data_IF_676612588753
#
_entry.id   IF_676612588753
#
_cell.length_a   1.000
_cell.length_b   1.000
_cell.length_c   1.000
_cell.angle_alpha   90.00
_cell.angle_beta   90.00
_cell.angle_gamma   90.00
#
_symmetry.space_group_name_H-M   'P 1'
#
loop_
_entity.id
_entity.type
_entity.pdbx_description
1 polymer ?
#
# COMPACT_ATOMS: atom_id res chain seq x y z
N UNK A 1 1.32 35.22 -10.49
CA UNK A 1 0.10 35.18 -8.81
C UNK A 1 -0.34 33.12 -8.85
N UNK A 2 -0.49 32.94 -7.65
CA UNK A 2 0.03 31.69 -7.41
C UNK A 2 -1.54 31.22 -6.71
N UNK A 3 -1.78 29.67 -7.73
CA UNK A 3 -3.53 29.16 -8.25
C UNK A 3 -3.79 28.58 -7.13
N UNK A 4 -4.95 29.10 -6.33
CA UNK A 4 -5.55 28.49 -5.33
C UNK A 4 -5.69 26.81 -5.48
N UNK A 5 -5.41 25.74 -4.54
CA UNK A 5 -4.95 24.93 -4.08
C UNK A 5 -6.69 23.98 -4.41
N UNK A 6 -7.06 22.69 -4.79
CA UNK A 6 -8.22 22.00 -5.26
C UNK A 6 -7.67 20.28 -4.90
N UNK A 7 -8.23 20.12 -3.50
CA UNK A 7 -8.16 19.01 -3.30
C UNK A 7 -9.19 17.86 -3.99
N UNK A 8 -8.40 16.43 -4.51
CA UNK A 8 -9.23 15.74 -5.43
C UNK A 8 -9.35 14.61 -4.49
N UNK A 9 -10.33 14.06 -3.97
CA UNK A 9 -11.05 13.12 -3.00
C UNK A 9 -11.47 11.88 -3.65
N UNK A 10 -11.08 10.94 -4.13
CA UNK A 10 -11.18 9.58 -5.46
C UNK A 10 -10.89 8.39 -5.46
N UNK A 11 -11.41 7.11 -5.79
CA UNK A 11 -10.88 6.22 -5.48
C UNK A 11 -9.38 6.25 -6.64
N UNK A 12 -8.63 5.27 -6.22
CA UNK A 12 -7.17 5.17 -7.24
C UNK A 12 -7.52 4.36 -8.43
N UNK A 13 -6.68 4.55 -9.14
CA UNK A 13 -6.29 3.01 -10.28
C UNK A 13 -7.73 2.18 -10.77
N UNK A 14 -7.18 1.64 -11.24
CA UNK A 14 -9.18 0.84 -11.79
C UNK A 14 -9.67 -0.05 -10.52
N UNK A 15 -11.36 0.35 -10.90
CA UNK A 15 -11.90 0.15 -9.48
C UNK A 15 -13.13 -0.66 -10.23
N UNK A 16 -13.99 -1.39 -9.81
CA UNK A 16 -15.26 -2.07 -10.22
C UNK A 16 -16.23 -1.25 -9.79
N UNK A 17 -17.08 -0.86 -10.65
CA UNK A 17 -18.28 0.08 -10.30
C UNK A 17 -19.62 -1.11 -9.18
N UNK A 18 -20.36 -1.12 -9.44
CA UNK A 18 -21.56 -1.82 -8.43
C UNK A 18 -22.21 -2.61 -9.17
N UNK A 19 -21.90 -2.50 -10.79
CA UNK A 19 -22.16 -3.52 -12.25
C UNK A 19 -21.21 -4.48 -12.38
N UNK A 20 -19.88 -4.03 -11.98
CA UNK A 20 -18.16 -4.79 -12.26
C UNK A 20 -17.54 -4.18 -12.74
N UNK A 21 -18.17 -3.37 -13.86
CA UNK A 21 -17.14 -2.42 -14.55
C UNK A 21 -16.09 -1.89 -14.36
N UNK A 22 -15.13 -2.24 -14.74
CA UNK A 22 -13.54 -1.27 -14.35
C UNK A 22 -13.44 0.22 -14.56
N UNK A 23 -13.70 1.38 -14.00
CA UNK A 23 -13.40 2.13 -14.07
C UNK A 23 -12.52 2.65 -13.89
N UNK A 24 -11.60 3.67 -14.85
CA UNK A 24 -9.94 4.04 -14.67
C UNK A 24 -10.11 5.08 -14.04
N UNK A 25 -9.56 5.58 -12.81
CA UNK A 25 -9.44 6.64 -12.52
C UNK A 25 -8.33 6.87 -12.06
N UNK A 26 -7.52 6.47 -12.93
CA UNK A 26 -6.31 7.41 -13.10
C UNK A 26 -6.42 8.32 -14.54
N UNK A 27 -7.08 7.67 -15.32
CA UNK A 27 -7.80 8.25 -16.41
C UNK A 27 -8.85 9.18 -16.42
N UNK A 28 -9.74 9.26 -15.30
CA UNK A 28 -10.42 10.16 -15.50
C UNK A 28 -9.95 11.39 -14.59
N UNK A 29 -8.75 11.19 -13.74
CA UNK A 29 -8.02 12.41 -12.94
C UNK A 29 -7.29 12.71 -13.79
N UNK A 30 -6.51 12.19 -15.03
CA UNK A 30 -5.83 13.17 -15.69
C UNK A 30 -6.20 13.90 -17.16
N UNK A 31 -7.35 13.48 -17.46
CA UNK A 31 -8.22 13.56 -18.35
C UNK A 31 -9.31 14.20 -18.58
N UNK A 32 -9.89 14.21 -17.10
CA UNK A 32 -10.91 14.95 -16.62
C UNK A 32 -10.60 16.36 -15.60
N UNK A 33 -10.72 15.88 -14.52
CA UNK A 33 -10.57 16.29 -12.98
C UNK A 33 -9.38 17.08 -13.30
N UNK A 34 -7.97 16.53 -13.40
CA UNK A 34 -7.06 17.50 -13.07
C UNK A 34 -7.03 18.82 -14.57
N UNK A 35 -7.18 18.37 -15.64
CA UNK A 35 -7.30 19.82 -16.90
C UNK A 35 -8.54 20.66 -16.20
N UNK A 36 -9.96 20.31 -15.66
CA UNK A 36 -10.74 20.86 -15.43
C UNK A 36 -10.13 22.18 -14.29
N UNK A 37 -9.60 21.70 -12.84
CA UNK A 37 -8.69 21.78 -12.02
C UNK A 37 -7.97 23.61 -13.23
N UNK A 38 -6.88 23.10 -13.76
CA UNK A 38 -6.36 23.91 -14.31
C UNK A 38 -6.92 24.76 -14.93
N UNK A 39 -7.78 24.53 -15.76
CA UNK A 39 -8.84 25.75 -16.62
C UNK A 39 -9.16 26.83 -15.81
N UNK A 40 -9.86 26.11 -14.94
CA UNK A 40 -10.10 27.41 -13.21
C UNK A 40 -9.06 27.77 -12.66
N UNK A 41 -7.93 27.82 -13.23
CA UNK A 41 -6.78 28.60 -12.57
C UNK A 41 -6.64 28.07 -11.44
N UNK A 42 -6.42 27.02 -10.75
CA UNK A 42 -6.51 26.46 -9.58
C UNK A 42 -5.39 24.94 -9.73
N UNK A 43 -4.17 24.62 -9.18
CA UNK A 43 -3.73 23.85 -8.63
C UNK A 43 -4.09 22.16 -8.17
N UNK A 44 -4.63 21.30 -9.01
CA UNK A 44 -4.52 20.00 -8.47
C UNK A 44 -3.81 19.11 -7.50
N UNK A 45 -4.09 18.64 -6.23
CA UNK A 45 -3.44 18.05 -5.47
C UNK A 45 -4.08 16.75 -5.58
N UNK A 46 -4.22 15.65 -5.93
CA UNK A 46 -4.58 14.39 -5.33
C UNK A 46 -4.11 13.46 -4.57
N UNK A 47 -5.10 12.90 -3.63
CA UNK A 47 -4.75 12.13 -1.75
C UNK A 47 -3.84 11.01 -2.73
N UNK A 48 -3.45 10.47 -3.51
CA UNK A 48 -2.58 9.38 -3.71
C UNK A 48 -1.44 9.58 -3.31
N UNK A 49 -0.91 10.23 -3.13
CA UNK A 49 0.58 10.81 -2.97
C UNK A 49 1.16 10.45 -1.41
N UNK A 50 0.08 9.57 -0.41
CA UNK A 50 0.28 9.44 0.85
C UNK A 50 -0.03 8.01 0.96
N UNK A 51 0.25 6.73 0.39
CA UNK A 51 -0.21 5.68 0.87
C UNK A 51 1.01 4.97 1.63
N UNK A 52 0.90 5.09 2.34
CA UNK A 52 1.66 4.50 4.12
C UNK A 52 0.91 4.58 5.27
N UNK A 53 0.26 2.87 5.34
CA UNK A 53 -0.33 2.52 6.67
C UNK A 53 -0.41 3.25 7.79
N UNK A 54 -1.66 3.22 8.43
CA UNK A 54 -2.51 3.91 9.68
C UNK A 54 -1.84 5.52 10.17
N UNK A 55 -1.15 6.30 9.85
CA UNK A 55 -0.76 7.40 10.60
C UNK A 55 -1.01 8.55 9.79
N UNK A 56 -1.71 8.39 8.80
CA UNK A 56 -1.71 9.43 7.08
C UNK A 56 -3.06 10.31 7.14
N UNK A 57 -3.27 10.38 8.47
CA UNK A 57 -4.41 11.40 9.22
C UNK A 57 -4.02 13.21 9.14
N UNK A 58 -3.07 13.39 9.75
CA UNK A 58 -2.92 15.31 9.59
C UNK A 58 -2.73 15.61 8.48
N UNK A 59 -1.77 14.84 7.28
CA UNK A 59 -2.01 15.99 5.96
C UNK A 59 -3.05 15.64 5.08
N UNK A 60 -3.86 14.90 5.27
CA UNK A 60 -5.38 14.71 4.52
C UNK A 60 -6.34 15.59 5.66
N UNK A 61 -6.40 15.34 6.85
CA UNK A 61 -7.16 16.58 7.58
C UNK A 61 -6.76 18.21 7.19
N UNK A 62 -5.73 18.26 7.10
CA UNK A 62 -4.73 19.40 7.11
C UNK A 62 -5.48 20.08 5.36
N UNK A 63 -5.42 19.23 4.23
CA UNK A 63 -6.03 19.36 2.80
C UNK A 63 -7.25 19.80 2.92
N UNK A 64 -7.88 18.55 3.35
CA UNK A 64 -9.93 19.06 4.13
C UNK A 64 -9.60 20.37 4.61
N UNK A 65 -9.34 20.65 5.54
CA UNK A 65 -9.31 21.94 5.99
C UNK A 65 -8.80 22.80 5.03
N UNK A 66 -8.08 23.02 4.48
CA UNK A 66 -7.19 24.48 4.18
C UNK A 66 -7.21 24.46 2.80
N UNK A 67 -7.24 23.25 1.99
CA UNK A 67 -7.43 24.06 0.48
C UNK A 67 -8.91 24.87 0.20
N UNK A 68 -8.86 25.68 -0.68
CA UNK A 68 -9.49 26.26 -0.62
C UNK A 68 -10.72 25.90 -1.86
N UNK A 69 -10.61 24.77 -2.46
CA UNK A 69 -11.37 24.06 -3.03
C UNK A 69 -11.47 22.22 -2.65
N UNK A 70 -12.58 21.53 -3.44
CA UNK A 70 -12.34 20.00 -2.93
C UNK A 70 -13.31 19.82 -4.03
N UNK A 71 -12.52 18.68 -4.87
CA UNK A 71 -13.56 17.64 -5.54
C UNK A 71 -13.63 16.20 -4.91
N UNK A 72 -15.21 15.67 -5.06
CA UNK A 72 -15.40 14.39 -4.37
C UNK A 72 -15.76 13.72 -5.36
N UNK A 73 -15.18 12.19 -5.87
CA UNK A 73 -15.95 11.57 -6.69
C UNK A 73 -16.39 10.44 -6.31
N UNK A 74 -17.68 10.47 -5.99
CA UNK A 74 -18.95 9.38 -5.53
C UNK A 74 -18.66 8.39 -5.94
N UNK A 75 -18.52 8.06 -7.10
CA UNK A 75 -18.48 7.26 -8.32
C UNK A 75 -19.01 5.48 -8.14
N UNK A 76 -18.49 5.50 -7.48
CA UNK A 76 -17.52 3.92 -6.72
C UNK A 76 -18.27 3.89 -5.14
N UNK A 77 -18.96 4.64 -4.42
CA UNK A 77 -19.75 4.45 -3.18
C UNK A 77 -18.56 4.31 -2.36
N UNK A 78 -17.31 4.75 -2.42
CA UNK A 78 -15.80 4.40 -1.12
C UNK A 78 -15.90 5.34 -0.23
N UNK A 79 -15.98 4.23 0.93
CA UNK A 79 -16.23 4.58 2.23
C UNK A 79 -15.07 5.91 2.87
N UNK A 80 -13.95 5.73 2.11
CA UNK A 80 -12.77 6.69 2.50
C UNK A 80 -13.27 7.95 2.17
N UNK A 81 -14.24 8.24 0.76
CA UNK A 81 -14.41 9.51 0.23
C UNK A 81 -15.38 10.13 0.66
N UNK A 82 -16.50 9.11 1.52
CA UNK A 82 -17.56 9.65 2.33
C UNK A 82 -16.87 9.86 3.58
N UNK A 83 -16.34 9.48 3.91
CA UNK A 83 -15.42 9.95 5.21
C UNK A 83 -15.01 11.27 5.43
N UNK A 84 -13.84 11.51 4.35
CA UNK A 84 -13.45 12.98 3.90
C UNK A 84 -14.28 14.00 3.40
N UNK A 85 -15.60 13.25 2.72
CA UNK A 85 -16.58 14.47 2.54
C UNK A 85 -17.04 14.65 3.46
N UNK A 86 -17.35 13.87 4.81
CA UNK A 86 -18.23 14.28 5.77
C UNK A 86 -17.40 15.59 6.98
N UNK A 87 -16.09 15.20 6.34
CA UNK A 87 -15.02 16.01 7.59
C UNK A 87 -15.44 17.60 6.31
N UNK A 88 -15.16 17.56 5.20
CA UNK A 88 -14.78 18.54 4.41
C UNK A 88 -16.52 19.80 4.94
N UNK A 89 -17.34 18.98 4.57
CA UNK A 89 -18.76 19.64 4.87
C UNK A 89 -18.58 19.98 6.08
N UNK A 90 -17.86 19.21 7.28
CA UNK A 90 -18.02 19.67 8.51
C UNK A 90 -17.09 21.11 8.86
N UNK A 91 -15.69 21.27 7.92
CA UNK A 91 -15.20 22.46 8.63
C UNK A 91 -15.05 23.27 6.94
N UNK A 92 -15.51 23.10 6.17
CA UNK A 92 -15.90 24.45 5.08
C UNK A 92 -17.14 24.49 4.58
N UNK A 93 -17.86 25.71 4.42
CA UNK A 93 -18.91 25.91 4.29
C UNK A 93 -19.80 26.34 2.66
N UNK A 94 -18.55 26.34 1.72
CA UNK A 94 -18.35 26.06 0.29
C UNK A 94 -17.45 25.66 -0.13
N UNK A 95 -17.20 25.59 -1.81
CA UNK A 95 -16.65 25.12 -3.00
C UNK A 95 -15.85 23.95 -2.67
N UNK A 96 -17.18 22.80 -2.65
CA UNK A 96 -17.32 21.72 -2.31
C UNK A 96 -17.91 21.01 -3.93
N UNK A 97 -16.81 20.31 -4.78
CA UNK A 97 -17.96 19.90 -5.88
C UNK A 97 -17.91 18.46 -5.91
N UNK A 98 -19.06 17.94 -6.29
CA UNK A 98 -19.41 16.50 -5.92
C UNK A 98 -19.21 15.94 -7.51
N UNK A 99 -18.83 14.87 -8.23
CA UNK A 99 -18.69 14.10 -8.91
C UNK A 99 -19.66 12.87 -8.85
N UNK A 100 -19.31 12.25 -10.28
CA UNK A 100 -20.35 10.66 -10.02
C UNK A 100 -20.21 10.38 -11.34
N UNK A 101 -19.99 9.26 -11.35
CA UNK A 101 -21.01 8.65 -13.40
C UNK A 101 -21.78 8.78 -13.12
N UNK A 102 -22.02 9.15 -14.69
CA UNK A 102 -23.90 8.91 -14.85
C UNK A 102 -24.22 7.75 -15.34
N UNK A 103 -23.53 6.38 -15.17
CA UNK A 103 -23.72 4.85 -14.73
C UNK A 103 -24.12 4.45 -13.45
N UNK A 104 -23.35 5.68 -12.13
CA UNK A 104 -23.71 5.28 -11.36
C UNK A 104 -25.06 5.78 -10.48
N UNK A 105 -25.24 5.05 -9.41
CA UNK A 105 -26.26 5.92 -8.05
C UNK A 105 -25.80 6.10 -7.09
N UNK A 106 -25.58 7.55 -6.85
CA UNK A 106 -25.95 8.39 -5.41
C UNK A 106 -26.58 7.41 -4.52
N UNK A 107 -25.48 7.17 -2.98
CA UNK A 107 -26.34 6.99 -2.03
C UNK A 107 -27.47 7.94 -1.55
N UNK A 108 -28.66 7.49 -1.23
CA UNK A 108 -29.86 8.57 -0.47
C UNK A 108 -29.15 10.08 0.62
N UNK A 109 -28.46 9.53 1.17
CA UNK A 109 -28.08 10.61 1.86
C UNK A 109 -26.93 12.06 0.88
N UNK A 110 -26.87 11.52 0.11
CA UNK A 110 -25.91 12.62 -1.01
C UNK A 110 -26.73 12.53 -2.08
N UNK A 111 -27.38 12.08 -2.74
CA UNK A 111 -28.02 12.12 -3.60
C UNK A 111 -28.87 13.16 -3.78
N UNK A 112 -29.68 14.17 -3.31
CA UNK A 112 -29.83 15.70 -2.78
C UNK A 112 -29.23 16.56 -3.32
N UNK A 113 -27.44 16.35 -2.87
CA UNK A 113 -27.00 17.08 -3.12
C UNK A 113 -26.59 17.37 -4.57
N UNK A 114 -26.09 18.61 -4.84
CA UNK A 114 -25.64 19.39 -6.69
C UNK A 114 -24.63 18.41 -7.12
N UNK A 115 -24.32 16.68 -6.94
CA UNK A 115 -23.01 16.42 -7.86
C UNK A 115 -23.62 16.18 -9.06
N UNK A 116 -22.48 16.28 -10.10
CA UNK A 116 -22.12 16.72 -11.79
C UNK A 116 -22.30 15.50 -12.03
N UNK A 117 -22.93 14.40 -12.77
CA UNK A 117 -22.78 13.48 -13.62
C UNK A 117 -21.23 13.71 -14.43
N UNK A 118 -20.50 12.94 -14.83
CA UNK A 118 -19.50 12.52 -16.24
C UNK A 118 -19.90 11.46 -16.67
N UNK A 119 -19.50 11.13 -18.14
CA UNK A 119 -19.19 10.50 -18.83
C UNK A 119 -18.49 9.32 -18.57
N UNK A 120 -18.80 7.80 -18.11
CA UNK A 120 -17.83 6.70 -18.63
C UNK A 120 -18.20 5.83 -19.81
N UNK A 121 -17.59 5.76 -20.97
CA UNK A 121 -17.45 4.82 -21.72
C UNK A 121 -17.84 3.23 -21.37
N UNK A 122 -17.55 2.18 -22.04
CA UNK A 122 -17.74 1.07 -22.05
C UNK A 122 -16.53 0.36 -21.48
N UNK A 123 -15.49 0.98 -21.79
CA UNK A 123 -14.10 0.61 -21.57
C UNK A 123 -13.37 1.05 -20.10
N UNK A 124 -14.59 1.57 -19.55
CA UNK A 124 -14.01 2.22 -18.27
C UNK A 124 -13.50 3.76 -18.23
N UNK A 125 -13.26 4.19 -19.07
CA UNK A 125 -12.36 5.42 -19.21
C UNK A 125 -13.29 6.79 -19.05
N UNK A 126 -12.93 8.05 -18.80
CA UNK A 126 -13.91 8.84 -19.17
C UNK A 126 -14.46 9.10 -20.80
N UNK A 127 -15.49 9.63 -20.96
CA UNK A 127 -15.93 9.82 -22.22
C UNK A 127 -17.07 11.35 -22.04
N UNK A 128 -17.09 12.17 -23.02
CA UNK A 128 -18.07 13.73 -23.12
C UNK A 128 -16.53 14.63 -22.41
N UNK A 129 -15.25 14.15 -22.60
CA UNK A 129 -14.56 14.82 -22.02
C UNK A 129 -14.53 16.24 -22.14
N UNK A 130 -14.36 16.66 -23.43
CA UNK A 130 -14.53 18.50 -23.24
C UNK A 130 -16.13 19.07 -22.79
N UNK A 131 -17.01 18.33 -23.09
CA UNK A 131 -18.08 18.92 -22.46
C UNK A 131 -18.10 18.83 -20.77
N UNK A 132 -17.72 17.63 -20.37
CA UNK A 132 -17.64 17.49 -18.85
C UNK A 132 -16.56 18.31 -17.96
N UNK A 133 -15.38 17.82 -18.68
CA UNK A 133 -14.10 19.48 -18.38
C UNK A 133 -14.44 20.88 -18.28
N UNK A 134 -15.33 21.03 -19.03
CA UNK A 134 -16.32 22.92 -19.06
C UNK A 134 -17.08 22.78 -17.96
N UNK A 135 -18.40 22.14 -17.91
CA UNK A 135 -19.08 22.23 -16.99
C UNK A 135 -18.42 21.86 -15.50
N UNK A 136 -17.69 21.09 -15.70
CA UNK A 136 -16.61 21.18 -14.35
C UNK A 136 -15.77 22.46 -13.93
N UNK A 137 -15.22 22.90 -14.60
CA UNK A 137 -14.38 24.03 -14.44
C UNK A 137 -15.47 25.27 -14.22
N UNK A 138 -16.58 25.65 -15.38
CA UNK A 138 -17.58 26.65 -15.01
C UNK A 138 -18.18 26.20 -13.12
N UNK A 139 -17.73 25.45 -12.83
CA UNK A 139 -18.59 24.64 -11.36
C UNK A 139 -17.93 25.10 -10.20
N UNK A 140 -16.55 24.75 -10.72
CA UNK A 140 -15.06 25.70 -9.63
C UNK A 140 -15.18 27.12 -9.82
N UNK A 141 -14.95 27.62 -10.97
CA UNK A 141 -15.07 29.28 -10.86
C UNK A 141 -16.74 29.56 -10.35
N UNK A 142 -17.73 29.02 -10.47
CA UNK A 142 -18.93 29.64 -9.87
C UNK A 142 -18.94 29.20 -8.45
N UNK A 143 -18.14 27.98 -7.83
CA UNK A 143 -18.48 28.07 -6.46
C UNK A 143 -17.70 28.78 -5.14
N UNK A 144 -16.76 29.61 -5.66
CA UNK A 144 -16.17 30.92 -4.77
C UNK A 144 -17.24 32.39 -4.70
N UNK A 145 -18.09 32.39 -6.31
CA UNK A 145 -18.83 33.88 -6.21
C UNK A 145 -20.23 33.39 -5.34
N UNK A 146 -20.65 32.24 -5.40
CA UNK A 146 -21.81 31.79 -4.71
C UNK A 146 -21.90 32.34 -3.44
N UNK A 147 -22.78 32.61 -2.89
CA UNK A 147 -23.10 33.25 -1.97
C UNK A 147 -24.15 32.08 -0.93
N UNK A 148 -23.97 30.56 -1.69
CA UNK A 148 -24.78 29.63 -0.99
C UNK A 148 -23.85 28.89 -0.25
N UNK A 149 -24.13 28.61 0.49
CA UNK A 149 -23.51 27.14 1.15
C UNK A 149 -23.44 25.70 0.55
N UNK A 150 -22.56 25.03 0.05
CA UNK A 150 -23.26 23.94 -0.59
C UNK A 150 -23.06 22.49 0.45
N UNK A 151 -22.26 23.04 1.71
CA UNK A 151 -22.20 22.45 2.71
C UNK A 151 -23.16 21.57 4.17
N UNK A 152 -23.77 20.86 4.13
CA UNK A 152 -25.58 20.96 4.29
C UNK A 152 -25.12 21.19 5.96
N UNK A 153 -24.32 21.00 6.58
CA UNK A 153 -24.11 21.62 8.26
C UNK A 153 -24.41 22.95 8.15
N UNK A 154 -23.50 23.83 7.35
CA UNK A 154 -23.43 25.30 6.92
C UNK A 154 -24.75 25.63 6.84
N UNK A 155 -25.47 24.99 5.88
CA UNK A 155 -27.28 25.44 5.69
C UNK A 155 -27.96 25.00 6.51
N UNK A 156 -27.86 24.38 7.62
CA UNK A 156 -28.97 24.26 8.79
C UNK A 156 -28.42 24.64 9.55
N UNK A 157 -27.51 24.70 10.71
CA UNK A 157 -27.22 25.29 11.80
C UNK A 157 -26.48 27.02 11.30
N UNK A 158 -27.33 28.01 12.16
CA UNK A 158 -26.87 29.24 12.50
C UNK A 158 -25.41 29.49 12.98
N UNK A 159 -24.74 30.57 12.49
CA UNK A 159 -23.29 30.68 13.35
C UNK A 159 -22.56 29.38 13.44
N UNK A 160 -22.79 28.70 12.90
CA UNK A 160 -21.64 27.50 12.97
C UNK A 160 -19.99 28.28 12.72
N UNK A 161 -18.97 27.93 13.74
CA UNK A 161 -17.85 28.31 13.61
C UNK A 161 -17.06 28.01 12.03
N UNK A 162 -16.32 29.11 11.31
CA UNK A 162 -15.86 29.07 10.04
C UNK A 162 -13.96 29.29 10.38
N UNK A 163 -13.75 27.64 9.75
CA UNK A 163 -11.60 27.86 10.09
C UNK A 163 -11.47 28.74 8.70
N UNK A 164 -11.19 30.45 9.37
CA UNK A 164 -10.84 31.70 8.81
C UNK A 164 -9.42 31.54 7.98
N UNK A 165 -9.38 31.64 7.17
CA UNK A 165 -8.14 31.83 6.14
C UNK A 165 -6.89 32.20 6.44
N UNK A 166 -6.06 31.76 7.74
CA UNK A 166 -4.96 32.70 8.08
C UNK A 166 -3.39 31.06 7.55
N UNK A 167 -3.83 30.42 6.94
CA UNK A 167 -3.23 29.27 6.96
C UNK A 167 -2.98 29.25 5.24
N UNK A 168 -3.80 29.09 4.10
CA UNK A 168 -3.27 28.92 2.87
C UNK A 168 -2.29 28.93 2.02
N UNK A 169 -1.52 29.98 2.52
CA UNK A 169 -0.25 30.29 1.46
C UNK A 169 1.03 29.53 2.15
N UNK A 170 1.41 29.14 3.78
CA UNK A 170 2.07 28.08 4.20
C UNK A 170 1.74 26.91 3.69
N UNK A 171 0.29 26.36 3.86
CA UNK A 171 0.49 25.24 3.24
C UNK A 171 0.32 24.92 2.10
N UNK A 172 0.49 26.29 1.25
CA UNK A 172 0.99 25.63 0.07
C UNK A 172 2.07 25.14 -0.28
N UNK A 173 3.06 26.31 0.15
CA UNK A 173 4.60 26.12 0.40
C UNK A 173 4.68 25.11 0.73
N UNK A 174 4.00 24.21 1.44
CA UNK A 174 4.70 22.82 2.42
C UNK A 174 4.50 21.68 1.26
N UNK A 175 3.06 21.99 0.78
CA UNK A 175 2.75 20.83 0.12
C UNK A 175 3.96 20.86 -1.60
N UNK A 176 3.96 21.98 -1.67
CA UNK A 176 5.17 21.83 -3.06
C UNK A 176 6.51 21.73 -2.14
N UNK A 177 6.44 22.14 -1.41
CA UNK A 177 7.72 21.67 -0.35
C UNK A 177 8.51 19.73 -0.46
N UNK A 178 6.90 18.99 -0.22
CA UNK A 178 6.81 17.68 0.09
C UNK A 178 7.17 17.27 -1.08
N UNK A 179 6.36 17.39 -2.60
CA UNK A 179 6.07 16.76 -3.22
C UNK A 179 7.73 16.96 -4.26
N UNK A 180 8.48 18.31 -3.71
CA UNK A 180 9.47 18.34 -4.14
C UNK A 180 10.43 17.34 -3.74
N UNK A 181 10.65 16.97 -2.25
CA UNK A 181 11.06 16.23 -1.70
C UNK A 181 10.97 14.77 -1.88
N UNK A 182 9.73 14.50 -2.24
CA UNK A 182 9.42 12.77 -3.10
C UNK A 182 10.22 12.62 -3.85
N UNK A 183 9.96 13.83 -5.10
CA UNK A 183 10.86 13.50 -6.13
C UNK A 183 12.23 13.39 -6.03
N UNK A 184 13.18 14.27 -5.09
CA UNK A 184 14.57 14.01 -4.99
C UNK A 184 14.41 12.71 -4.17
N UNK A 185 13.80 12.15 -3.46
CA UNK A 185 13.91 10.99 -2.82
C UNK A 185 13.72 9.77 -4.22
N UNK A 186 12.70 9.79 -4.53
CA UNK A 186 12.72 8.97 -6.27
C UNK A 186 14.27 9.07 -6.84
N UNK A 187 14.77 9.68 -7.28
CA UNK A 187 15.85 10.16 -7.91
C UNK A 187 17.03 9.58 -7.30
N UNK A 188 17.30 9.77 -5.89
CA UNK A 188 18.14 9.50 -5.03
C UNK A 188 18.22 7.68 -5.07
N UNK A 189 17.06 7.23 -4.52
CA UNK A 189 16.96 5.85 -5.00
C UNK A 189 17.57 5.63 -6.09
N UNK A 190 17.83 6.02 -7.24
CA UNK A 190 18.69 5.23 -8.75
C UNK A 190 19.78 5.47 -8.18
N UNK A 191 20.64 6.28 -7.18
CA UNK A 191 21.78 6.67 -7.45
C UNK A 191 22.49 5.42 -6.09
N UNK A 192 22.61 5.69 -5.35
CA UNK A 192 23.20 5.40 -3.49
C UNK A 192 22.67 5.82 -2.10
N UNK A 193 23.26 5.05 -1.31
CA UNK A 193 22.21 5.53 -0.14
C UNK A 193 23.11 7.30 0.51
N UNK A 194 24.50 7.45 -0.20
CA UNK A 194 24.99 8.56 0.30
C UNK A 194 24.37 9.60 -0.14
N UNK A 195 23.24 9.61 -1.42
CA UNK A 195 22.43 10.83 -1.88
C UNK A 195 21.05 10.81 -1.13
N UNK A 196 20.99 9.58 -0.44
CA UNK A 196 19.57 9.77 0.38
C UNK A 196 20.49 10.59 1.78
N UNK A 197 21.45 9.97 2.44
CA UNK A 197 22.35 10.64 3.66
C UNK A 197 21.98 12.36 3.51
N UNK A 198 22.69 12.49 2.07
CA UNK A 198 22.14 14.34 1.91
C UNK A 198 20.76 14.89 2.17
N UNK A 199 19.76 14.55 1.48
CA UNK A 199 18.60 14.78 1.89
C UNK A 199 18.01 14.59 2.94
N UNK A 200 18.58 13.85 3.60
CA UNK A 200 18.27 13.48 5.53
C UNK A 200 19.56 14.53 6.21
N UNK A 201 19.95 15.13 5.78
CA UNK A 201 21.19 16.25 6.45
C UNK A 201 20.43 17.42 5.57
N UNK A 202 20.07 17.88 4.70
CA UNK A 202 19.19 19.06 4.07
C UNK A 202 18.17 18.93 5.03
N UNK A 203 16.96 18.33 5.69
CA UNK A 203 16.01 18.48 6.01
C UNK A 203 15.85 18.57 7.20
N UNK A 204 16.99 18.59 8.18
CA UNK A 204 17.87 18.71 9.53
C UNK A 204 16.26 18.14 10.35
N UNK A 205 15.85 19.16 11.40
CA UNK A 205 14.93 18.55 12.52
C UNK A 205 13.88 17.79 11.89
N UNK A 206 13.98 16.78 12.52
CA UNK A 206 12.66 15.92 11.24
C UNK A 206 11.35 16.24 12.35
N UNK A 207 11.58 16.72 13.45
CA UNK A 207 10.28 17.31 14.81
C UNK A 207 9.47 17.91 13.57
N UNK A 208 10.42 19.13 12.82
CA UNK A 208 10.02 20.18 12.35
C UNK A 208 9.01 19.98 10.85
N UNK A 209 8.95 18.69 10.11
CA UNK A 209 8.95 17.94 9.29
C UNK A 209 7.55 17.39 8.75
N UNK A 210 6.88 17.42 8.37
CA UNK A 210 5.64 16.68 8.14
C UNK A 210 5.87 15.13 7.95
N UNK A 211 5.27 14.55 8.45
CA UNK A 211 4.98 13.00 8.98
C UNK A 211 5.38 12.21 7.23
N UNK A 212 4.48 12.76 6.76
CA UNK A 212 4.79 11.88 5.17
C UNK A 212 6.19 12.29 4.31
N UNK A 213 6.54 13.09 4.59
CA UNK A 213 7.96 13.35 4.00
C UNK A 213 9.35 12.43 4.91
N UNK A 214 8.82 12.46 6.19
CA UNK A 214 9.82 11.08 6.94
C UNK A 214 9.60 9.99 6.83
N UNK A 215 8.22 10.00 6.57
CA UNK A 215 8.05 8.24 5.92
C UNK A 215 8.79 7.87 4.78
N UNK A 216 8.16 9.04 3.40
CA UNK A 216 8.95 8.95 2.14
C UNK A 216 10.70 8.37 2.52
N UNK A 217 11.29 9.40 3.26
CA UNK A 217 12.55 8.82 3.46
C UNK A 217 12.73 7.69 4.19
N UNK A 218 11.69 7.14 5.02
CA UNK A 218 12.51 6.08 5.84
C UNK A 218 11.63 4.96 4.86
N UNK A 219 11.10 4.67 4.01
CA UNK A 219 10.53 3.39 3.31
C UNK A 219 11.76 3.94 1.74
N UNK A 220 12.64 5.14 1.72
CA UNK A 220 13.52 5.21 0.64
C UNK A 220 14.63 4.04 1.12
N UNK A 221 15.01 4.41 2.34
CA UNK A 221 16.19 3.59 2.72
C UNK A 221 15.96 2.43 2.69
N UNK A 222 14.81 1.79 3.01
CA UNK A 222 14.34 0.48 2.64
C UNK A 222 14.38 0.12 1.20
N UNK A 223 13.69 0.76 0.37
CA UNK A 223 14.14 0.62 -0.98
C UNK A 223 15.68 0.39 -1.36
N UNK A 224 16.68 1.02 -0.98
CA UNK A 224 17.62 0.43 -0.99
C UNK A 224 18.39 -0.41 -0.09
N UNK A 225 17.94 -0.58 0.64
CA UNK A 225 18.68 -2.02 1.57
C UNK A 225 19.53 -1.67 2.60
N UNK A 226 18.80 -0.34 2.92
CA UNK A 226 19.56 1.11 3.55
C UNK A 226 19.20 0.00 5.46
N UNK A 227 19.19 -0.27 6.08
CA UNK A 227 18.51 -1.05 7.25
C UNK A 227 19.20 -0.64 8.45
N UNK A 228 20.89 0.34 8.40
CA UNK A 228 20.93 0.72 9.66
C UNK A 228 20.84 2.12 9.88
N UNK A 229 20.57 3.01 8.32
CA UNK A 229 19.86 4.31 8.42
C UNK A 229 18.85 4.42 8.57
N UNK A 230 17.83 3.34 8.26
CA UNK A 230 16.23 3.55 8.61
C UNK A 230 15.96 2.70 10.20
N UNK A 231 16.85 2.14 10.72
CA UNK A 231 17.02 1.83 12.65
C UNK A 231 17.60 3.66 12.95
N UNK A 232 18.49 4.06 12.72
CA UNK A 232 18.70 5.76 13.07
C UNK A 232 17.91 6.61 12.83
N UNK A 233 16.99 6.37 11.72
CA UNK A 233 16.18 7.60 11.29
C UNK A 233 15.04 7.58 12.53
N UNK A 234 13.95 5.87 13.01
CA UNK A 234 13.53 6.27 14.01
C UNK A 234 13.30 6.87 15.20
N UNK A 235 14.81 7.00 15.45
CA UNK A 235 15.39 7.51 17.26
C UNK A 235 15.33 8.91 16.73
N UNK A 236 15.26 9.41 15.66
CA UNK A 236 15.12 11.11 15.08
C UNK A 236 13.39 11.15 14.92
N UNK A 237 12.76 10.31 14.17
CA UNK A 237 11.59 10.72 14.56
C UNK A 237 10.53 11.39 15.86
N UNK A 238 9.29 12.13 15.56
CA UNK A 238 8.64 12.16 16.08
C UNK A 238 7.95 11.12 17.10
N UNK A 239 7.99 11.01 18.30
CA UNK A 239 7.33 9.89 19.08
C UNK A 239 6.63 9.57 18.67
N UNK A 240 5.26 9.81 18.27
CA UNK A 240 4.03 9.82 17.82
C UNK A 240 3.71 9.10 16.41
N UNK A 241 5.02 9.20 15.11
CA UNK A 241 4.47 8.83 14.37
C UNK A 241 6.16 7.78 14.15
N UNK A 242 7.34 7.40 15.16
CA UNK A 242 7.99 6.39 15.08
C UNK A 242 7.01 5.24 16.13
N UNK A 243 6.02 5.52 17.06
CA UNK A 243 5.28 4.63 17.24
C UNK A 243 4.44 3.79 16.90
N UNK A 244 4.16 4.23 15.74
CA UNK A 244 2.95 4.08 14.78
C UNK A 244 3.39 2.37 14.47
N UNK A 245 2.36 1.60 14.30
CA UNK A 245 2.03 0.05 13.68
C UNK A 245 2.87 0.03 12.87
N UNK A 246 2.94 0.75 11.69
CA UNK A 246 3.91 0.53 10.22
C UNK A 246 5.00 0.80 10.72
N UNK A 247 5.78 1.82 11.40
CA UNK A 247 6.90 2.31 11.70
C UNK A 247 7.52 1.41 12.32
N UNK A 248 7.13 0.77 13.31
CA UNK A 248 7.22 -0.48 14.35
C UNK A 248 7.39 -1.70 13.54
N UNK A 249 6.43 -1.94 12.62
CA UNK A 249 6.85 -3.42 12.02
C UNK A 249 8.03 -3.30 10.84
N UNK A 250 8.53 -2.32 10.25
CA UNK A 250 9.00 -1.89 9.14
C UNK A 250 10.77 -1.69 9.89
N UNK A 251 10.45 -1.13 11.16
CA UNK A 251 11.90 -0.97 12.08
C UNK A 251 11.98 -2.59 12.47
N UNK A 252 11.62 -3.31 12.84
CA UNK A 252 11.53 -5.05 13.05
C UNK A 252 12.02 -5.36 12.08
N UNK A 253 11.76 -5.18 11.14
CA UNK A 253 11.72 -5.73 9.69
C UNK A 253 13.55 -5.32 9.51
N UNK A 254 13.78 -4.14 9.68
CA UNK A 254 15.22 -3.43 8.82
C UNK A 254 16.51 -3.78 10.49
N UNK A 255 15.72 -4.11 11.45
CA UNK A 255 16.65 -4.90 13.08
C UNK A 255 16.87 -6.20 12.64
N UNK A 256 15.57 -7.26 12.01
CA UNK A 256 15.91 -8.41 11.34
C UNK A 256 17.02 -8.68 10.24
N UNK A 257 17.05 -7.37 9.78
CA UNK A 257 18.05 -7.70 8.29
C UNK A 257 19.19 -6.83 8.94
N UNK A 258 19.18 -6.23 9.58
CA UNK A 258 20.56 -5.59 10.60
C UNK A 258 21.36 -6.85 11.59
N UNK A 259 20.48 -8.10 12.09
CA UNK A 259 21.10 -8.82 12.54
C UNK A 259 20.92 -8.84 13.70
N UNK A 260 19.99 -7.86 14.31
CA UNK A 260 19.32 -7.64 15.42
C UNK A 260 17.97 -8.00 16.08
N UNK A 261 18.07 -9.90 15.06
CA UNK A 261 16.39 -10.00 15.54
C UNK A 261 15.83 -10.56 16.79
N UNK A 262 16.33 -10.66 17.87
CA UNK A 262 15.75 -10.55 18.85
C UNK A 262 15.43 -9.66 19.75
N UNK A 263 15.44 -7.91 18.81
CA UNK A 263 15.10 -7.04 19.56
C UNK A 263 13.91 -6.80 18.49
N UNK A 264 14.03 -7.42 16.75
CA UNK A 264 12.94 -7.27 16.30
C UNK A 264 11.53 -8.05 16.83
N UNK A 265 11.99 -9.19 17.03
CA UNK A 265 11.21 -10.21 18.08
C UNK A 265 10.23 -10.01 18.97
N UNK A 266 10.93 -9.05 19.80
CA UNK A 266 10.59 -7.86 21.07
C UNK A 266 9.59 -7.35 20.41
N UNK A 267 9.86 -6.41 19.60
CA UNK A 267 8.60 -5.45 18.59
C UNK A 267 7.53 -5.81 18.92
N UNK A 268 7.81 -6.50 17.89
CA UNK A 268 6.58 -7.17 16.87
C UNK A 268 5.70 -8.23 17.79
N UNK A 269 6.29 -8.94 19.19
CA UNK A 269 5.24 -9.28 20.44
C UNK A 269 4.53 -7.95 21.33
N UNK A 270 5.31 -7.13 21.57
CA UNK A 270 4.68 -6.38 22.08
C UNK A 270 3.64 -5.37 21.31
N UNK A 271 3.69 -4.81 20.01
CA UNK A 271 2.85 -4.63 18.98
C UNK A 271 1.48 -5.53 19.17
N UNK A 272 1.96 -6.69 19.14
CA UNK A 272 0.34 -8.31 18.77
C UNK A 272 -0.25 -7.95 19.95
N UNK A 273 0.64 -7.46 21.42
CA UNK A 273 0.18 -7.52 22.59
C UNK A 273 -0.99 -6.51 22.50
N UNK A 274 -0.46 -5.12 22.43
CA UNK A 274 -0.84 -3.92 22.20
C UNK A 274 -2.17 -3.81 21.15
N UNK A 275 -1.77 -4.46 20.10
CA UNK A 275 -3.09 -3.96 18.79
C UNK A 275 -3.96 -5.01 18.21
N UNK A 276 -3.65 -6.41 18.94
CA UNK A 276 -3.96 -7.39 18.50
C UNK A 276 -3.44 -8.45 17.36
N UNK A 277 -3.72 -9.76 17.33
CA UNK A 277 -3.18 -10.46 15.92
C UNK A 277 -3.80 -9.61 14.60
N UNK A 278 -2.54 -9.40 14.24
CA UNK A 278 -2.51 -8.90 12.46
C UNK A 278 -1.75 -9.54 11.77
N UNK A 279 -2.06 -9.77 10.17
CA UNK A 279 -1.68 -10.96 9.14
C UNK A 279 -0.14 -10.40 9.07
N UNK A 280 -0.11 -9.13 8.74
CA UNK A 280 1.26 -8.43 8.50
C UNK A 280 2.36 -8.46 9.58
N UNK A 281 2.01 -8.76 11.02
CA UNK A 281 2.77 -8.19 11.77
C UNK A 281 3.83 -9.66 12.26
N UNK A 282 2.35 -10.52 12.27
CA UNK A 282 2.71 -12.19 12.41
C UNK A 282 3.37 -12.92 11.16
N UNK A 283 3.38 -12.01 10.17
CA UNK A 283 4.22 -12.21 8.93
C UNK A 283 5.30 -12.16 8.31
N UNK A 284 5.69 -10.77 9.41
CA UNK A 284 7.22 -10.32 9.71
C UNK A 284 7.46 -11.06 10.69
N UNK A 285 6.99 -11.35 12.08
CA UNK A 285 7.60 -11.93 12.90
C UNK A 285 7.77 -13.72 12.49
N UNK A 286 7.28 -13.97 11.36
CA UNK A 286 7.22 -15.45 11.04
C UNK A 286 8.65 -15.38 9.95
N UNK A 287 8.41 -14.36 9.49
CA UNK A 287 10.06 -14.48 8.81
C UNK A 287 11.22 -13.93 9.26
N UNK A 288 10.89 -13.39 10.92
CA UNK A 288 12.48 -13.15 11.85
C UNK A 288 12.84 -14.75 12.39
N UNK A 289 11.85 -15.38 12.51
CA UNK A 289 12.16 -16.90 12.63
C UNK A 289 12.75 -17.66 11.78
N UNK A 290 11.96 -17.81 10.43
CA UNK A 290 12.50 -18.27 9.51
C UNK A 290 14.08 -18.00 9.16
N UNK A 291 14.13 -16.28 9.02
CA UNK A 291 16.03 -16.22 9.00
C UNK A 291 17.04 -16.67 10.21
N UNK A 292 16.38 -16.23 11.76
CA UNK A 292 16.74 -17.97 12.44
C UNK A 292 16.91 -19.11 12.39
N UNK A 293 16.23 -19.86 11.77
CA UNK A 293 16.13 -21.02 11.88
C UNK A 293 17.16 -21.15 10.75
N UNK A 294 17.47 -20.26 9.48
CA UNK A 294 18.57 -21.03 8.45
C UNK A 294 19.93 -20.41 9.16
N UNK A 295 19.93 -19.81 9.83
CA UNK A 295 20.90 -19.07 10.86
C UNK A 295 21.35 -20.46 11.76
N UNK A 296 20.66 -21.12 12.49
CA UNK A 296 20.95 -21.94 13.37
C UNK A 296 21.21 -22.87 12.18
N UNK A 297 20.34 -23.81 11.10
CA UNK A 297 20.78 -24.73 9.81
C UNK A 297 22.07 -24.88 9.62
N UNK A 298 22.68 -22.91 9.43
CA UNK A 298 24.05 -22.96 8.75
C UNK A 298 25.14 -23.39 9.59
N UNK A 299 24.68 -22.83 10.87
CA UNK A 299 25.92 -23.18 12.57
C UNK A 299 25.61 -24.48 12.99
N UNK A 300 24.53 -25.70 11.92
CA UNK A 300 24.69 -26.89 12.52
C UNK A 300 24.06 -27.28 13.57
N UNK A 301 23.10 -26.11 14.69
CA UNK A 301 22.94 -26.51 15.64
C UNK A 301 21.40 -27.14 15.60
N UNK A 302 21.11 -28.40 15.29
CA UNK A 302 19.79 -28.72 14.59
C UNK A 302 18.63 -28.68 15.63
N UNK A 303 18.76 -29.25 17.01
CA UNK A 303 17.73 -28.36 18.29
C UNK A 303 17.34 -27.53 18.09
N UNK A 304 18.04 -26.31 18.14
CA UNK A 304 17.38 -25.24 18.31
C UNK A 304 16.96 -24.62 16.90
N UNK A 305 17.51 -25.05 15.44
CA UNK A 305 17.01 -25.15 14.29
C UNK A 305 15.43 -25.65 14.37
N UNK A 306 15.07 -26.79 15.53
CA UNK A 306 14.11 -27.68 15.26
C UNK A 306 12.98 -26.53 16.03
N UNK A 307 13.26 -26.03 17.39
CA UNK A 307 12.41 -25.09 18.26
C UNK A 307 12.29 -23.80 17.17
N UNK A 308 13.26 -23.28 16.31
CA UNK A 308 12.98 -21.68 15.62
C UNK A 308 12.04 -22.05 14.61
N UNK A 309 11.97 -23.46 14.21
CA UNK A 309 11.21 -23.71 12.37
C UNK A 309 10.30 -23.93 13.07
N UNK A 310 9.48 -24.61 14.48
CA UNK A 310 8.44 -24.83 15.01
C UNK A 310 7.76 -22.64 14.92
N UNK A 311 8.21 -22.37 15.92
CA UNK A 311 8.16 -20.44 15.94
C UNK A 311 7.85 -19.94 14.95
N UNK A 312 8.55 -20.38 14.09
CA UNK A 312 8.05 -19.48 12.16
C UNK A 312 6.80 -19.53 11.93
N UNK A 313 6.64 -21.47 11.87
CA UNK A 313 5.31 -22.19 11.21
C UNK A 313 3.92 -21.61 12.65
N UNK A 314 4.22 -21.35 13.51
CA UNK A 314 2.93 -20.46 14.44
C UNK A 314 2.75 -19.08 14.33
N UNK A 315 3.74 -18.36 13.92
CA UNK A 315 4.09 -17.02 13.87
C UNK A 315 3.11 -16.47 12.53
N UNK A 316 3.66 -18.02 11.59
CA UNK A 316 2.51 -17.29 10.00
C UNK A 316 1.23 -18.33 9.88
N UNK A 317 1.33 -19.47 10.66
CA UNK A 317 -0.25 -19.84 10.74
C UNK A 317 -1.03 -18.93 11.49
N UNK A 318 -0.64 -18.38 12.88
CA UNK A 318 -1.59 -17.13 12.95
C UNK A 318 -1.71 -16.05 12.46
N UNK A 319 -0.75 -15.71 11.56
CA UNK A 319 -0.74 -14.32 10.55
C UNK A 319 -1.87 -14.67 9.77
N UNK A 320 -2.14 -15.94 9.32
CA UNK A 320 -2.92 -16.24 8.35
C UNK A 320 -4.18 -16.15 8.85
N UNK A 321 -4.60 -17.21 10.30
CA UNK A 321 -5.07 -16.74 11.02
C UNK A 321 -6.12 -15.67 10.97
N UNK A 322 -5.87 -14.38 11.15
CA UNK A 322 -5.80 -13.24 11.58
C UNK A 322 -6.30 -12.51 10.50
N UNK A 323 -5.82 -12.77 9.09
CA UNK A 323 -6.25 -12.64 7.82
C UNK A 323 -6.45 -13.83 6.27
N UNK A 324 -7.39 -14.25 6.26
CA UNK A 324 -7.27 -15.82 5.75
C UNK A 324 -7.50 -15.14 3.92
N UNK A 325 -7.76 -14.03 3.74
CA UNK A 325 -7.74 -13.08 2.22
C UNK A 325 -5.95 -12.76 1.93
N UNK A 326 -4.96 -13.07 2.52
CA UNK A 326 -3.70 -12.71 2.88
C UNK A 326 -3.35 -14.01 2.45
N UNK A 327 -2.52 -14.39 1.67
CA UNK A 327 -2.05 -15.50 1.12
C UNK A 327 -0.67 -15.65 1.70
N UNK A 328 0.02 -14.70 1.89
CA UNK A 328 1.90 -14.92 1.91
C UNK A 328 1.78 -14.99 3.13
N UNK A 329 1.18 -14.94 4.65
CA UNK A 329 1.65 -15.89 5.91
C UNK A 329 1.30 -17.23 5.41
N UNK A 330 0.18 -17.45 4.62
CA UNK A 330 -0.24 -19.20 4.30
C UNK A 330 0.36 -20.10 3.89
N UNK A 331 1.07 -19.05 2.33
CA UNK A 331 1.72 -20.01 1.51
C UNK A 331 3.15 -20.35 2.55
N UNK A 332 3.59 -19.27 3.19
CA UNK A 332 5.29 -19.44 4.31
C UNK A 332 4.64 -20.55 5.18
N UNK A 333 3.84 -20.79 6.10
CA UNK A 333 3.16 -22.13 6.79
C UNK A 333 3.83 -23.41 6.22
N UNK A 334 2.45 -23.13 5.18
CA UNK A 334 2.69 -24.49 4.56
C UNK A 334 3.91 -25.25 4.06
N UNK A 335 4.78 -24.17 3.27
CA UNK A 335 6.31 -24.54 2.91
C UNK A 335 7.00 -24.69 4.03
N UNK A 336 6.76 -24.29 5.26
CA UNK A 336 8.10 -24.66 6.36
C UNK A 336 7.44 -26.02 6.58
N UNK A 337 6.16 -26.39 7.02
CA UNK A 337 5.62 -27.63 7.35
C UNK A 337 6.26 -29.13 6.39
N UNK A 338 6.40 -28.28 4.77
CA UNK A 338 7.31 -29.52 4.07
C UNK A 338 8.01 -29.89 4.18
N UNK A 339 9.04 -28.24 4.99
CA UNK A 339 10.51 -28.49 5.34
C UNK A 339 10.72 -29.28 6.41
N UNK A 340 9.74 -29.89 7.50
CA UNK A 340 9.75 -30.60 8.29
C UNK A 340 10.22 -32.11 7.58
N UNK A 341 10.85 -32.95 8.78
CA UNK A 341 11.16 -34.40 8.83
C UNK A 341 10.70 -35.22 9.79
N UNK A 342 9.38 -35.90 9.94
CA UNK A 342 8.18 -35.96 8.40
C UNK A 342 8.17 -34.62 8.38
N UNK A 343 7.06 -34.26 7.17
CA UNK A 343 6.29 -33.42 7.11
C UNK A 343 5.06 -32.95 7.55
N UNK A 344 4.85 -31.53 8.04
CA UNK A 344 4.01 -31.68 9.30
C UNK A 344 2.36 -31.81 8.18
N UNK A 345 1.93 -32.76 9.06
CA UNK A 345 0.22 -33.06 8.26
C UNK A 345 -1.11 -31.61 8.08
N UNK A 346 -0.74 -30.88 8.94
CA UNK A 346 -1.83 -29.77 8.98
C UNK A 346 -1.73 -28.97 7.56
N UNK A 347 -0.63 -29.25 6.82
CA UNK A 347 -0.19 -28.63 5.64
C UNK A 347 -1.57 -28.94 4.43
N UNK A 348 -1.92 -30.21 4.36
CA UNK A 348 -2.92 -31.00 3.36
C UNK A 348 -4.28 -30.25 3.78
N UNK A 349 -4.93 -29.48 4.95
CA UNK A 349 -5.84 -28.92 5.15
C UNK A 349 -5.76 -27.70 4.86
N UNK A 350 -3.89 -26.98 4.57
CA UNK A 350 -4.07 -25.30 4.75
C UNK A 350 -3.67 -25.25 3.43
N UNK A 351 -3.41 -25.81 2.43
CA UNK A 351 -3.20 -26.04 1.21
C UNK A 351 -4.35 -25.24 -0.20
N UNK A 352 -5.50 -26.25 0.66
CA UNK A 352 -6.96 -25.26 -0.16
C UNK A 352 -7.29 -24.42 0.18
N UNK A 353 -7.19 -23.37 1.32
CA UNK A 353 -8.05 -22.61 1.50
C UNK A 353 -6.64 -21.60 1.32
N UNK A 354 -5.01 -21.33 1.32
CA UNK A 354 -3.88 -20.48 0.72
C UNK A 354 -3.94 -20.78 -0.72
N UNK A 355 -4.55 -21.35 -1.39
CA UNK A 355 -4.73 -21.69 -3.12
C UNK A 355 -6.23 -20.95 -3.36
N UNK A 356 -7.09 -21.26 -2.61
CA UNK A 356 -8.48 -20.14 -2.85
C UNK A 356 -8.27 -18.67 -2.46
N UNK A 357 -7.35 -18.27 -1.40
CA UNK A 357 -6.86 -17.29 -1.14
C UNK A 357 -6.08 -16.31 -2.46
N UNK A 358 -5.32 -16.88 -2.79
CA UNK A 358 -4.70 -16.65 -3.66
C UNK A 358 -5.35 -16.72 -5.05
N UNK A 359 -6.35 -17.84 -5.64
CA UNK A 359 -6.99 -17.36 -6.73
C UNK A 359 -8.22 -16.29 -6.82
N UNK A 360 -8.00 -16.16 -5.36
CA UNK A 360 -9.34 -14.32 -5.23
C UNK A 360 -8.81 -13.69 -5.65
N UNK A 361 -7.38 -13.17 -5.20
CA UNK A 361 -6.51 -12.37 -5.53
C UNK A 361 -6.77 -12.17 -7.13
N UNK A 362 -5.85 -13.09 -7.82
CA UNK A 362 -5.75 -13.28 -9.56
C UNK A 362 -6.99 -12.69 -10.10
N UNK A 363 -8.22 -13.66 -9.80
CA UNK A 363 -9.62 -13.42 -10.14
C UNK A 363 -9.95 -11.95 -9.90
N UNK A 364 -9.82 -11.46 -8.89
CA UNK A 364 -10.20 -9.58 -9.07
C UNK A 364 -9.38 -8.95 -10.56
N UNK A 365 -8.62 -9.43 -11.21
CA UNK A 365 -7.63 -8.98 -12.37
C UNK A 365 -6.54 -7.67 -11.68
N UNK A 366 -6.01 -7.90 -10.10
CA UNK A 366 -5.25 -6.83 -9.29
C UNK A 366 -3.77 -7.46 -8.89
N UNK A 367 -3.72 -9.22 -9.34
CA UNK A 367 -2.74 -9.66 -9.12
C UNK A 367 -1.27 -9.07 -9.40
N UNK A 368 -0.38 -9.16 -8.27
CA UNK A 368 0.85 -8.85 -8.44
C UNK A 368 1.81 -10.06 -8.06
N UNK A 369 3.00 -10.00 -8.52
CA UNK A 369 4.20 -10.82 -8.34
C UNK A 369 3.88 -11.80 -7.53
N UNK A 370 3.45 -11.31 -6.46
CA UNK A 370 3.46 -12.51 -4.61
C UNK A 370 1.98 -13.27 -5.51
N UNK A 371 1.14 -12.99 -5.72
CA UNK A 371 0.14 -14.03 -6.05
C UNK A 371 0.46 -14.94 -6.71
N UNK A 372 1.00 -14.71 -7.79
CA UNK A 372 1.37 -15.46 -8.91
C UNK A 372 2.95 -16.49 -8.32
N UNK A 373 3.58 -15.61 -7.72
CA UNK A 373 4.99 -16.46 -6.76
C UNK A 373 4.17 -17.51 -5.39
N UNK A 374 2.85 -16.89 -4.78
CA UNK A 374 2.07 -18.17 -4.41
C UNK A 374 1.80 -19.09 -4.89
N UNK A 375 0.91 -18.87 -6.01
CA UNK A 375 0.44 -20.30 -6.82
C UNK A 375 1.81 -21.15 -7.48
N UNK A 376 2.67 -20.81 -8.03
CA UNK A 376 3.89 -21.15 -8.22
C UNK A 376 4.59 -22.02 -6.92
N UNK A 377 4.44 -21.81 -6.12
CA UNK A 377 5.11 -22.63 -4.57
C UNK A 377 4.12 -23.45 -4.54
N UNK A 378 2.46 -23.08 -4.15
CA UNK A 378 1.38 -24.30 -4.31
C UNK A 378 1.54 -25.27 -5.11
N UNK A 379 1.71 -24.60 -6.43
CA UNK A 379 1.65 -25.99 -7.76
C UNK A 379 2.80 -27.02 -7.44
N UNK A 380 4.07 -26.19 -6.95
CA UNK A 380 5.53 -27.21 -6.78
C UNK A 380 5.23 -28.39 -5.35
N UNK A 381 4.47 -27.76 -4.67
CA UNK A 381 4.26 -28.29 -3.59
C UNK A 381 3.12 -29.62 -3.71
N UNK A 382 2.38 -29.07 -5.34
CA UNK A 382 1.51 -30.41 -5.47
C UNK A 382 1.64 -31.08 -6.22
N UNK A 383 3.09 -30.84 -6.61
CA UNK A 383 3.98 -32.01 -7.52
C UNK A 383 3.38 -31.76 -9.45
N UNK A 384 2.84 -30.18 -9.65
CA UNK A 384 1.84 -30.19 -10.65
C UNK A 384 3.06 -29.41 -11.51
N UNK A 385 3.57 -29.82 -12.58
CA UNK A 385 4.50 -28.94 -13.36
C UNK A 385 4.34 -28.18 -14.14
N UNK A 386 2.84 -28.34 -15.28
CA UNK A 386 2.30 -27.48 -15.89
C UNK A 386 1.62 -26.56 -15.27
N UNK A 387 0.82 -26.53 -14.13
CA UNK A 387 0.78 -24.87 -13.10
C UNK A 387 1.78 -24.40 -12.52
N UNK A 388 2.71 -25.06 -12.30
CA UNK A 388 4.03 -24.02 -11.78
C UNK A 388 4.25 -23.47 -12.99
N UNK A 389 4.76 -24.27 -14.06
CA UNK A 389 5.09 -23.49 -15.32
C UNK A 389 4.20 -22.10 -15.76
N UNK A 390 2.69 -22.56 -15.82
CA UNK A 390 2.07 -21.39 -15.82
C UNK A 390 2.18 -20.02 -14.59
N UNK A 391 2.33 -20.86 -13.80
CA UNK A 391 2.37 -19.99 -12.33
C UNK A 391 3.43 -18.79 -12.62
N UNK A 392 4.19 -19.76 -12.61
CA UNK A 392 6.00 -19.44 -12.93
C UNK A 392 5.83 -18.34 -14.05
N UNK A 393 5.62 -18.40 -14.97
CA UNK A 393 5.22 -17.51 -16.38
C UNK A 393 4.65 -16.35 -16.13
N UNK A 394 3.74 -16.23 -15.07
CA UNK A 394 2.71 -15.36 -14.76
C UNK A 394 3.58 -13.83 -13.88
N UNK A 395 4.53 -14.79 -13.08
CA UNK A 395 5.14 -14.03 -12.14
C UNK A 395 5.79 -13.45 -12.64
N UNK A 396 7.13 -13.95 -13.78
CA UNK A 396 8.21 -13.33 -14.70
C UNK A 396 7.28 -12.06 -15.04
N UNK A 397 6.34 -11.84 -15.66
CA UNK A 397 5.77 -11.12 -16.24
C UNK A 397 5.39 -10.14 -15.39
N UNK A 398 5.03 -9.99 -13.91
CA UNK A 398 4.74 -9.09 -13.45
C UNK A 398 6.16 -8.37 -12.25
N UNK A 399 7.18 -9.27 -12.39
CA UNK A 399 8.43 -8.26 -11.82
C UNK A 399 8.63 -6.96 -11.68
N UNK A 400 8.61 -6.70 -10.60
CA UNK A 400 9.02 -5.02 -10.26
C UNK A 400 9.94 -4.49 -10.18
N UNK A 401 10.53 -5.96 -8.70
CA UNK A 401 11.52 -5.59 -8.38
C UNK A 401 12.83 -6.83 -8.34
N UNK A 402 14.05 -6.68 -8.36
CA UNK A 402 15.29 -7.22 -8.45
C UNK A 402 14.73 -8.77 -7.68
N UNK A 403 14.91 -8.28 -6.02
CA UNK A 403 14.59 -9.12 -5.40
C UNK A 403 13.08 -9.96 -4.60
N UNK A 404 12.53 -9.46 -5.71
CA UNK A 404 11.12 -10.68 -5.60
C UNK A 404 11.48 -12.44 -6.62
N UNK A 405 12.12 -12.04 -7.22
CA UNK A 405 12.61 -13.67 -8.20
C UNK A 405 13.89 -13.90 -7.15
N UNK A 406 14.84 -13.56 -6.41
CA UNK A 406 15.46 -13.78 -5.55
C UNK A 406 14.59 -14.54 -4.55
N UNK A 407 14.12 -14.00 -4.02
CA UNK A 407 12.86 -14.78 -2.32
C UNK A 407 12.45 -15.88 -3.11
N UNK A 408 11.44 -15.53 -3.98
CA UNK A 408 11.02 -17.01 -4.34
C UNK A 408 11.86 -18.31 -5.20
N UNK A 409 12.98 -18.32 -5.61
CA UNK A 409 14.13 -19.04 -5.93
C UNK A 409 14.45 -19.84 -4.98
N UNK A 410 14.90 -18.97 -3.65
CA UNK A 410 15.00 -19.34 -2.10
C UNK A 410 14.54 -20.19 -1.61
N UNK A 411 12.28 -20.20 -1.84
CA UNK A 411 11.64 -20.93 -1.56
C UNK A 411 11.76 -22.08 -2.10
N UNK A 412 11.92 -22.39 -3.22
CA UNK A 412 11.58 -23.25 -4.27
C UNK A 412 13.23 -24.45 -3.99
N UNK A 413 14.16 -23.76 -3.86
CA UNK A 413 15.45 -24.08 -3.40
C UNK A 413 15.24 -25.15 -1.95
N UNK A 414 14.54 -24.11 -0.95
CA UNK A 414 14.49 -25.18 0.25
C UNK A 414 13.57 -26.04 0.22
N UNK A 415 12.39 -26.17 -0.58
CA UNK A 415 11.34 -27.35 -0.70
C UNK A 415 11.76 -28.18 -1.40
N UNK A 416 12.74 -28.11 -2.55
CA UNK A 416 13.52 -28.89 -3.29
C UNK A 416 15.21 -29.86 -2.54
N UNK A 417 15.49 -29.13 -1.81
CA UNK A 417 16.54 -29.84 -0.71
C UNK A 417 15.57 -30.94 0.35
N UNK A 418 14.57 -30.19 0.58
CA UNK A 418 14.26 -31.21 1.84
C UNK A 418 13.58 -32.35 0.84
N UNK A 419 12.78 -32.15 -0.31
CA UNK A 419 12.26 -33.08 -0.91
C UNK A 419 13.58 -34.47 -1.37
N UNK A 420 14.64 -33.79 -1.60
CA UNK A 420 15.90 -34.99 -2.17
C UNK A 420 16.67 -35.41 -0.95
N UNK A 421 16.11 -34.67 -0.26
CA UNK A 421 16.62 -35.34 1.42
C UNK A 421 15.91 -37.14 1.84
N UNK A 422 14.49 -36.68 1.25
CA UNK A 422 13.15 -37.74 1.32
C UNK A 422 13.62 -38.68 0.22
N UNK A 423 14.62 -38.52 -0.98
CA UNK A 423 14.45 -39.38 -2.42
C UNK A 423 13.52 -39.07 -3.12
N UNK A 424 12.61 -37.62 -2.90
CA UNK A 424 11.74 -37.33 -3.84
C UNK A 424 12.49 -35.77 -4.35
N UNK A 425 12.45 -36.69 -6.06
CA UNK A 425 13.77 -35.85 -7.18
C UNK A 425 11.69 -35.10 -7.79
N UNK A 426 12.49 -33.65 -8.12
CA UNK A 426 11.67 -32.62 -8.60
C UNK A 426 12.68 -31.94 -9.75
N UNK A 427 13.01 -32.69 -10.80
CA UNK A 427 14.13 -32.39 -11.73
C UNK A 427 13.37 -30.86 -12.74
N UNK A 428 12.52 -30.69 -12.96
CA UNK A 428 12.11 -29.69 -13.20
C UNK A 428 11.72 -28.11 -12.21
N UNK A 429 11.69 -28.63 -10.80
CA UNK A 429 11.66 -27.48 -9.99
C UNK A 429 13.18 -26.77 -9.76
N UNK A 430 14.59 -27.48 -10.49
CA UNK A 430 15.45 -26.73 -10.22
C UNK A 430 15.73 -25.68 -11.79
N UNK A 431 15.32 -26.31 -12.95
CA UNK A 431 14.59 -25.21 -13.84
C UNK A 431 14.32 -24.23 -13.74
N UNK A 432 13.05 -23.91 -12.86
CA UNK A 432 12.61 -22.86 -12.30
C UNK A 432 12.98 -22.17 -10.96
N UNK A 433 13.59 -22.43 -10.33
CA UNK A 433 14.54 -22.27 -9.59
C UNK A 433 15.59 -21.21 -10.42
N UNK A 434 16.97 -21.80 -11.35
CA UNK A 434 17.14 -21.14 -12.43
C UNK A 434 16.66 -20.23 -13.06
N UNK A 435 15.66 -20.38 -13.35
CA UNK A 435 14.57 -19.23 -14.57
C UNK A 435 14.81 -18.15 -13.19
N UNK A 436 14.34 -18.16 -12.07
CA UNK A 436 13.98 -17.07 -11.37
C UNK A 436 14.93 -16.25 -10.79
N UNK A 437 15.95 -17.06 -11.00
CA UNK A 437 17.71 -16.53 -10.67
C UNK A 437 18.25 -15.89 -11.42
N UNK A 438 18.20 -16.49 -12.44
CA UNK A 438 18.55 -15.09 -13.78
C UNK A 438 17.57 -14.59 -13.86
N UNK A 439 16.57 -13.65 -13.90
CA UNK A 439 16.15 -12.31 -13.46
C UNK A 439 16.18 -11.96 -12.22
N UNK A 440 16.49 -12.43 -11.68
CA UNK A 440 17.03 -11.72 -10.21
C UNK A 440 18.62 -10.95 -10.25
N UNK A 441 18.98 -11.43 -11.85
CA UNK A 441 20.73 -10.30 -11.96
C UNK A 441 21.63 -11.58 -10.68
N UNK A 442 21.42 -13.08 -10.85
CA UNK A 442 22.52 -13.39 -9.70
C UNK A 442 22.90 -14.82 -10.70
#
# INVERSE_FOLDING_TARGET
MNRPLCFVLMPFGKKPDAAGVLIDFDAVYRELIAPAILDADLQPLRADEELTGGIIHKPMFERLILCDYAIADLTTVNANVFYELGIRHAVRPQTTILLFSDKSRLPFDVALLRAMPYGINDAGSPSHIDSDKRALADRLRSAKISATHDSPIFQLVENFPDIKRLKTDVFRQQVEYAAAIKERLAHARKQDVTAMKTIEQELGTLVDQESGVIIDLFLSYRAVKAWSEMIALVKKMPLPLASSVMVQEQLALALNRNGESDHAERILLDLIALKGPSSETYGILGRVYKDRWENAMKSGDALLANGILQKAIDAYLRGFEADWRDAYPGINAVTLMELKNPPDDRRTKLIPIVAYAAERRVATGKADYWDHATRLELAVLAKHESAAAASLSDALACIRERWEPETTARNLRLIREARQKRNEYLPWAQRFEDELRSKAGA
#
